data_IF_126808322841
#
_entry.id   IF_126808322841
#
_cell.length_a   1.000
_cell.length_b   1.000
_cell.length_c   1.000
_cell.angle_alpha   90.00
_cell.angle_beta   90.00
_cell.angle_gamma   90.00
#
_symmetry.space_group_name_H-M   'P 1'
#
loop_
_entity.id
_entity.type
_entity.pdbx_description
1 polymer ?
#
# COMPACT_ATOMS: atom_id res chain seq x y z
N UNK A 1 -0.87 -0.57 -15.38
CA UNK A 1 -0.37 -0.33 -13.85
C UNK A 1 -1.64 -0.54 -13.26
N UNK A 2 -1.56 -1.46 -12.18
CA UNK A 2 -3.07 -1.88 -11.72
C UNK A 2 -2.46 -0.92 -10.28
N UNK A 3 -3.04 -0.97 -9.59
CA UNK A 3 -3.39 0.13 -8.34
C UNK A 3 -2.28 -0.18 -7.21
N UNK A 4 -1.72 -1.91 -6.82
CA UNK A 4 -0.95 -2.46 -6.20
C UNK A 4 0.43 -2.15 -6.85
N UNK A 5 0.32 -1.67 -7.93
CA UNK A 5 2.22 -1.58 -8.39
C UNK A 5 1.99 -0.43 -8.00
N UNK A 6 1.33 0.79 -8.65
CA UNK A 6 1.42 2.08 -8.17
C UNK A 6 1.96 2.11 -6.23
N UNK A 7 0.60 1.84 -5.73
CA UNK A 7 1.39 1.73 -4.31
C UNK A 7 2.56 1.26 -3.82
N UNK A 8 3.35 0.13 -4.56
CA UNK A 8 4.61 -0.27 -4.31
C UNK A 8 5.66 0.46 -4.92
N UNK A 9 5.34 1.25 -6.01
CA UNK A 9 6.60 2.18 -6.74
C UNK A 9 6.52 3.49 -5.65
N UNK A 10 5.46 3.93 -5.40
CA UNK A 10 5.42 4.77 -4.48
C UNK A 10 5.77 4.57 -3.07
N UNK A 11 5.98 3.34 -2.06
CA UNK A 11 6.66 3.14 -1.49
C UNK A 11 8.07 3.05 -1.74
N UNK A 12 8.52 2.39 -2.24
CA UNK A 12 9.84 2.15 -2.70
C UNK A 12 10.51 3.27 -2.91
N UNK A 13 9.86 4.39 -3.37
CA UNK A 13 10.11 5.77 -3.68
C UNK A 13 10.12 6.31 -1.92
N UNK A 14 9.57 6.25 -1.64
CA UNK A 14 9.73 6.67 0.21
C UNK A 14 10.27 5.89 1.05
N UNK A 15 11.09 5.04 0.59
CA UNK A 15 11.68 4.09 1.65
C UNK A 15 11.32 3.25 2.53
N UNK A 16 9.78 2.96 2.50
CA UNK A 16 9.23 2.20 3.14
C UNK A 16 9.04 1.01 3.02
N UNK A 17 9.36 -0.24 3.92
CA UNK A 17 8.75 -1.56 3.79
C UNK A 17 7.66 -1.60 4.03
N UNK A 18 7.02 -2.62 3.84
CA UNK A 18 5.71 -3.31 3.35
C UNK A 18 4.87 -3.20 4.65
N UNK A 19 5.87 -3.48 5.96
CA UNK A 19 5.51 -3.08 7.85
C UNK A 19 5.34 -1.97 8.25
N UNK A 20 6.32 -1.16 7.50
CA UNK A 20 5.97 0.36 8.35
C UNK A 20 4.76 0.69 7.53
N UNK A 21 4.83 1.06 5.99
CA UNK A 21 3.51 1.25 5.19
C UNK A 21 2.05 0.98 6.39
N UNK A 22 2.06 -0.22 6.30
CA UNK A 22 1.05 -1.03 6.64
C UNK A 22 0.86 -0.94 8.61
N UNK A 23 1.89 -0.78 8.82
CA UNK A 23 1.47 -0.11 10.70
C UNK A 23 0.14 0.27 11.39
N UNK A 24 -0.29 -0.37 11.81
CA UNK A 24 -1.30 -0.03 12.82
C UNK A 24 -2.94 0.24 11.01
N UNK A 25 -2.55 -0.49 10.27
CA UNK A 25 -3.64 -0.17 8.95
C UNK A 25 -3.81 -1.17 8.33
N UNK A 26 -2.99 -2.66 8.23
CA UNK A 26 -3.56 -4.04 7.45
C UNK A 26 -2.47 -5.13 8.26
N UNK A 27 -2.62 -5.94 8.35
CA UNK A 27 -1.54 -7.29 8.07
C UNK A 27 -0.30 -6.69 6.63
N UNK A 28 0.82 -7.22 7.06
CA UNK A 28 2.11 -6.88 5.99
C UNK A 28 1.40 -8.08 4.30
N UNK A 29 1.04 -9.28 5.11
CA UNK A 29 0.46 -10.36 3.84
C UNK A 29 -0.70 -9.57 2.92
N UNK A 30 -1.76 -8.98 3.59
CA UNK A 30 -2.42 -8.40 2.95
C UNK A 30 -2.20 -7.16 1.76
N UNK A 31 -0.94 -6.32 2.26
CA UNK A 31 -0.27 -5.14 1.63
C UNK A 31 0.36 -5.92 0.44
N UNK A 32 0.81 -7.46 0.49
CA UNK A 32 1.70 -7.77 -0.40
C UNK A 32 0.61 -8.53 -1.40
N UNK A 33 -0.33 -9.53 -0.74
CA UNK A 33 -1.67 -9.35 -2.11
C UNK A 33 -2.14 -8.42 -3.00
N UNK A 34 -1.91 -7.10 -2.51
CA UNK A 34 -2.52 -6.12 -3.17
C UNK A 34 -1.37 -5.74 -4.18
N UNK A 35 -0.13 -5.57 -3.92
CA UNK A 35 0.79 -5.34 -4.71
C UNK A 35 0.65 -6.41 -5.68
N UNK A 36 0.95 -7.53 -5.45
CA UNK A 36 1.08 -8.62 -6.48
C UNK A 36 -0.20 -8.82 -7.20
N UNK A 37 -1.27 -7.80 -7.33
CA UNK A 37 -2.42 -7.53 -7.98
C UNK A 37 -3.79 -9.00 -7.51
N UNK A 38 -3.41 -9.57 -6.44
CA UNK A 38 -3.87 -10.59 -5.95
C UNK A 38 -5.18 -10.84 -5.45
N UNK A 39 -5.33 -8.93 -4.73
CA UNK A 39 -6.74 -8.62 -3.78
C UNK A 39 -6.60 -7.15 -4.45
N UNK A 40 -7.86 -6.27 -4.51
CA UNK A 40 -8.13 -5.37 -4.74
C UNK A 40 -8.25 -4.58 -3.56
N UNK A 41 -7.61 -3.47 -3.39
CA UNK A 41 -7.67 -2.71 -1.94
C UNK A 41 -9.01 -2.04 -1.77
N UNK A 42 -9.50 -2.20 -0.74
CA UNK A 42 -10.63 -1.40 -0.11
C UNK A 42 -10.40 0.74 -0.62
N UNK A 43 -11.44 0.82 -0.28
CA UNK A 43 -11.20 2.63 -0.70
C UNK A 43 -10.60 3.49 0.53
N UNK A 44 -10.93 2.50 1.68
CA UNK A 44 -10.61 2.83 2.97
C UNK A 44 -9.17 2.70 3.06
N UNK A 45 -8.99 1.28 3.00
CA UNK A 45 -7.57 1.06 2.50
C UNK A 45 -6.44 2.14 1.81
N UNK A 46 -6.92 2.16 0.96
CA UNK A 46 -6.14 3.36 -0.28
C UNK A 46 -6.03 4.94 0.36
N UNK A 47 -7.02 5.49 0.70
CA UNK A 47 -6.97 6.63 1.95
C UNK A 47 -5.94 6.25 3.43
N UNK A 48 -5.96 5.60 3.90
CA UNK A 48 -5.43 5.06 4.68
C UNK A 48 -3.49 5.27 4.35
N UNK A 49 -3.38 4.53 3.52
CA UNK A 49 -2.18 4.67 2.94
C UNK A 49 -1.46 5.69 1.97
N UNK A 50 -2.70 6.34 1.60
CA UNK A 50 -2.24 7.35 0.93
C UNK A 50 -1.93 8.87 1.67
N UNK A 51 -2.57 8.61 2.72
CA UNK A 51 -2.26 9.52 3.99
C UNK A 51 -0.98 9.19 4.79
N UNK A 52 -0.53 7.84 4.64
CA UNK A 52 0.56 7.49 5.72
C UNK A 52 1.27 7.85 4.66
N UNK A 53 1.61 7.56 3.49
CA UNK A 53 2.62 8.09 2.40
C UNK A 53 2.70 9.53 2.03
N UNK A 54 1.62 10.35 2.82
CA UNK A 54 1.92 11.73 1.92
C UNK A 54 1.58 12.12 0.38
N UNK A 55 0.62 11.45 0.01
CA UNK A 55 0.03 11.28 -1.47
C UNK A 55 -1.48 11.69 -1.89
N UNK A 56 -1.65 12.74 -2.13
CA UNK A 56 -2.69 13.01 -2.84
C UNK A 56 -3.00 12.58 -4.41
#
# INVERSE_FOLDING_TARGET
MNIGERIRQIRIHKEFTQGELVSEICSITYLSRIENGQIKPSVSFLEKVAKKMEVD
#
